data_IF_703736218049
#
_entry.id   IF_703736218049
#
_cell.length_a   1.000
_cell.length_b   1.000
_cell.length_c   1.000
_cell.angle_alpha   90.00
_cell.angle_beta   90.00
_cell.angle_gamma   90.00
#
_symmetry.space_group_name_H-M   'P 1'
#
loop_
_entity.id
_entity.type
_entity.pdbx_description
1 polymer ?
#
# COMPACT_ATOMS: atom_id res chain seq x y z
N UNK A 1 8.01 -2.38 -55.83
CA UNK A 1 7.17 -3.48 -54.71
C UNK A 1 7.60 -3.31 -53.57
N UNK A 2 9.13 -3.87 -52.91
CA UNK A 2 9.57 -4.07 -51.92
C UNK A 2 9.22 -3.02 -51.07
N UNK A 3 10.04 -1.78 -51.47
CA UNK A 3 9.70 -0.72 -50.44
C UNK A 3 8.19 -0.23 -50.17
N UNK A 4 7.27 -0.72 -50.86
CA UNK A 4 6.18 -0.33 -50.61
C UNK A 4 5.80 -1.26 -49.45
N UNK A 5 5.75 -2.80 -49.57
CA UNK A 5 5.30 -4.04 -48.85
C UNK A 5 6.19 -3.34 -47.12
N UNK A 6 7.51 -3.27 -47.09
CA UNK A 6 8.03 -2.57 -46.11
C UNK A 6 7.31 -1.36 -45.73
N UNK A 7 6.94 -0.62 -45.83
CA UNK A 7 6.53 0.52 -45.49
C UNK A 7 4.95 0.31 -45.17
N UNK A 8 3.87 -0.62 -46.03
CA UNK A 8 2.93 -1.05 -45.19
C UNK A 8 3.05 -1.82 -43.85
N UNK A 9 3.65 -3.00 -43.64
CA UNK A 9 4.10 -3.30 -42.72
C UNK A 9 4.85 -2.72 -41.49
N UNK A 10 5.11 -1.45 -41.45
CA UNK A 10 5.51 -0.53 -40.79
C UNK A 10 4.73 0.19 -39.91
N UNK A 11 3.58 0.39 -40.87
CA UNK A 11 2.46 1.42 -40.67
C UNK A 11 1.41 0.32 -40.16
N UNK A 12 1.14 -0.84 -40.07
CA UNK A 12 0.56 -1.91 -39.45
C UNK A 12 1.19 -2.35 -38.13
N UNK A 13 2.37 -2.23 -38.06
CA UNK A 13 3.04 -2.29 -36.35
C UNK A 13 2.60 -1.25 -35.76
N UNK A 14 3.00 -0.04 -36.09
CA UNK A 14 2.45 1.17 -35.55
C UNK A 14 1.18 1.24 -34.91
N UNK A 15 0.17 1.31 -36.17
CA UNK A 15 -1.50 1.03 -35.36
C UNK A 15 -1.33 -0.08 -34.62
N UNK A 16 -0.86 -1.26 -34.48
CA UNK A 16 -1.15 -2.84 -33.96
C UNK A 16 -0.71 -1.78 -31.88
N UNK A 17 0.66 -1.17 -32.48
CA UNK A 17 1.31 -1.25 -31.03
C UNK A 17 0.53 0.18 -30.19
N UNK A 18 0.28 1.06 -31.03
CA UNK A 18 -0.83 2.00 -30.35
C UNK A 18 -2.09 2.01 -29.97
N UNK A 19 -3.18 0.43 -30.67
CA UNK A 19 -3.99 -0.36 -30.57
C UNK A 19 -4.21 -0.68 -28.89
N UNK A 20 -3.05 -1.20 -28.83
CA UNK A 20 -2.16 -1.97 -27.27
C UNK A 20 -2.06 -1.15 -26.05
N UNK A 21 -1.40 0.17 -26.50
CA UNK A 21 -1.47 1.36 -25.60
C UNK A 21 -2.90 1.80 -25.52
N UNK A 22 -3.59 1.84 -26.59
CA UNK A 22 -5.13 2.89 -25.77
C UNK A 22 -6.21 1.64 -25.15
N UNK A 23 -5.78 0.42 -25.18
CA UNK A 23 -6.36 -0.93 -24.78
C UNK A 23 -5.64 -0.55 -23.53
N UNK A 24 -4.48 -0.88 -23.32
CA UNK A 24 -3.76 -1.08 -21.72
C UNK A 24 -4.42 0.56 -20.87
N UNK A 25 -4.48 2.12 -21.60
CA UNK A 25 -5.34 2.47 -20.94
C UNK A 25 -6.24 2.44 -20.74
N UNK A 26 -7.45 1.93 -21.91
CA UNK A 26 -8.67 1.82 -21.57
C UNK A 26 -9.00 0.72 -19.87
N UNK A 27 -8.33 -0.22 -20.54
CA UNK A 27 -7.90 -1.43 -19.10
C UNK A 27 -7.70 -0.95 -17.64
N UNK A 28 -6.75 0.03 -17.92
CA UNK A 28 -5.86 0.81 -16.67
C UNK A 28 -7.31 1.57 -15.77
N UNK A 29 -7.70 2.22 -16.95
CA UNK A 29 -9.32 3.14 -16.48
C UNK A 29 -10.40 2.25 -15.90
N UNK A 30 -10.48 1.35 -16.47
CA UNK A 30 -11.99 0.06 -16.03
C UNK A 30 -11.39 -0.54 -14.51
N UNK A 31 -9.99 -0.78 -14.38
CA UNK A 31 -9.31 -1.71 -13.66
C UNK A 31 -9.43 -0.50 -12.58
N UNK A 32 -9.17 0.89 -12.48
CA UNK A 32 -9.21 1.98 -11.76
C UNK A 32 -10.92 2.08 -10.75
N UNK A 33 -10.36 1.11 -9.68
CA UNK A 33 -11.74 0.78 -9.38
C UNK A 33 -12.55 2.32 -8.71
N UNK A 34 -13.66 2.28 -9.24
CA UNK A 34 -14.77 4.18 -9.13
C UNK A 34 -15.16 3.94 -8.04
N UNK A 35 -14.75 2.73 -7.15
CA UNK A 35 -15.53 2.61 -5.47
C UNK A 35 -14.88 2.84 -4.30
N UNK A 36 -13.65 3.57 -4.56
CA UNK A 36 -12.77 4.15 -2.98
C UNK A 36 -12.83 5.51 -3.14
N UNK A 37 -13.08 6.63 -2.48
CA UNK A 37 -12.38 7.79 -2.29
C UNK A 37 -11.35 7.84 -1.16
N UNK A 38 -10.05 8.48 -1.65
CA UNK A 38 -8.50 8.94 -1.07
C UNK A 38 -8.61 10.03 -0.56
N UNK A 39 -8.53 10.29 0.62
CA UNK A 39 -8.16 11.99 0.80
C UNK A 39 -7.23 12.47 1.67
N UNK A 40 -6.00 12.95 1.13
CA UNK A 40 -4.88 13.16 1.94
C UNK A 40 -5.32 13.59 3.45
N UNK A 41 -4.51 13.44 4.64
CA UNK A 41 -4.68 13.96 5.65
C UNK A 41 -3.55 14.33 7.03
N UNK A 42 -3.54 15.54 7.09
CA UNK A 42 -2.71 16.10 8.41
C UNK A 42 -3.52 16.34 9.18
N UNK A 43 -2.75 16.31 10.64
CA UNK A 43 -3.13 16.00 11.92
C UNK A 43 -2.16 16.22 12.66
N UNK A 44 -2.45 17.80 13.13
CA UNK A 44 -1.10 18.63 14.08
C UNK A 44 -1.07 17.72 15.35
N UNK A 45 0.12 16.72 16.13
CA UNK A 45 0.05 16.52 17.55
C UNK A 45 0.56 17.10 18.69
N UNK A 46 1.70 18.50 17.77
CA UNK A 46 1.93 19.63 18.78
C UNK A 46 2.21 20.79 17.73
N UNK A 47 2.61 21.88 18.37
CA UNK A 47 3.28 22.83 17.07
C UNK A 47 4.46 22.56 16.15
N UNK A 48 4.18 22.27 14.87
CA UNK A 48 4.91 21.82 14.00
C UNK A 48 5.47 20.43 13.85
N UNK A 49 4.63 19.41 14.66
CA UNK A 49 4.49 18.35 14.37
C UNK A 49 3.56 17.61 14.23
N UNK A 50 2.66 17.44 12.52
CA UNK A 50 2.51 17.10 11.46
C UNK A 50 2.36 15.97 11.35
N UNK A 51 1.12 14.70 11.85
CA UNK A 51 1.39 13.69 10.84
C UNK A 51 0.58 13.58 9.61
N UNK A 52 1.18 13.08 8.63
CA UNK A 52 0.51 13.00 7.63
C UNK A 52 -0.37 11.44 6.96
N UNK A 53 -1.30 11.78 6.45
CA UNK A 53 -1.81 10.10 6.12
C UNK A 53 -2.69 10.47 4.67
N UNK A 54 -3.77 9.34 4.80
CA UNK A 54 -4.91 9.21 4.29
C UNK A 54 -5.70 8.20 4.64
N UNK A 55 -6.94 9.06 4.13
CA UNK A 55 -8.09 8.55 4.59
C UNK A 55 -8.53 7.48 3.00
N UNK A 56 -9.23 6.35 3.62
CA UNK A 56 -10.01 5.79 1.95
C UNK A 56 -11.36 5.34 2.81
N UNK A 57 -12.30 6.06 2.18
CA UNK A 57 -13.86 5.71 2.30
C UNK A 57 -14.29 4.82 0.89
N UNK A 58 -15.46 4.51 1.39
CA UNK A 58 -15.98 3.85 0.08
C UNK A 58 -16.89 5.47 -0.72
N UNK A 59 -17.09 4.87 -1.86
CA UNK A 59 -17.60 6.67 -2.61
C UNK A 59 -19.00 6.16 -2.22
N UNK A 60 -19.96 7.03 -1.84
CA UNK A 60 -21.42 6.85 -1.93
C UNK A 60 -21.48 7.37 -3.27
N UNK A 61 -22.63 6.61 -3.74
CA UNK A 61 -23.38 6.68 -5.55
C UNK A 61 -24.33 8.20 -4.67
N UNK A 62 -24.95 8.58 -3.07
CA UNK A 62 -25.91 8.83 -2.87
C UNK A 62 -25.50 10.67 -2.33
N UNK A 63 -26.28 11.21 -1.88
CA UNK A 63 -25.56 12.81 -1.75
C UNK A 63 -25.62 12.32 -0.06
N UNK A 64 -26.26 11.62 0.49
CA UNK A 64 -26.28 11.21 2.15
C UNK A 64 -24.63 10.23 2.50
N UNK A 65 -23.92 10.67 2.96
CA UNK A 65 -23.17 9.88 3.32
C UNK A 65 -22.96 9.06 4.91
N UNK A 66 -23.69 8.03 4.52
CA UNK A 66 -23.47 7.45 5.70
C UNK A 66 -22.09 7.67 6.67
N UNK A 67 -22.06 7.52 7.76
CA UNK A 67 -21.22 7.27 8.51
C UNK A 67 -21.12 5.25 8.63
N UNK A 68 -19.09 5.07 8.54
CA UNK A 68 -18.53 3.98 8.24
C UNK A 68 -17.91 3.18 9.40
N UNK A 69 -17.82 2.02 9.61
CA UNK A 69 -16.99 1.25 9.90
C UNK A 69 -15.43 1.59 9.63
N UNK A 70 -14.68 1.66 10.82
CA UNK A 70 -13.34 2.44 10.01
C UNK A 70 -11.72 1.84 11.17
N UNK A 71 -11.06 1.63 10.37
CA UNK A 71 -10.08 1.26 10.93
C UNK A 71 -8.44 1.81 10.99
N UNK A 72 -7.61 2.12 11.94
CA UNK A 72 -6.48 2.75 11.78
C UNK A 72 -5.89 1.79 11.66
N UNK A 73 -4.59 2.05 10.72
CA UNK A 73 -3.48 1.53 10.22
C UNK A 73 -2.38 1.76 10.79
N UNK A 74 -1.37 0.81 11.71
CA UNK A 74 0.13 1.32 12.26
C UNK A 74 0.72 0.26 11.52
N UNK A 75 1.97 1.18 10.85
CA UNK A 75 2.93 0.43 10.04
C UNK A 75 4.33 0.62 10.78
N UNK A 76 4.94 -0.75 10.27
CA UNK A 76 6.29 -1.16 11.00
C UNK A 76 7.41 -0.66 10.94
N UNK A 77 8.41 -0.85 11.44
CA UNK A 77 9.70 -0.50 11.42
C UNK A 77 10.36 -0.17 10.09
N UNK A 78 10.66 1.11 9.40
CA UNK A 78 11.29 0.89 8.05
C UNK A 78 10.34 0.81 6.72
N UNK A 79 9.16 1.69 7.09
CA UNK A 79 8.04 1.23 6.24
C UNK A 79 7.31 2.61 6.23
N UNK A 80 5.99 3.01 5.79
CA UNK A 80 5.59 3.99 5.54
C UNK A 80 3.81 3.35 5.55
N UNK A 81 2.79 4.82 5.61
CA UNK A 81 1.38 4.67 5.35
C UNK A 81 0.67 3.76 4.24
N UNK A 82 1.71 3.77 3.04
CA UNK A 82 1.11 2.81 1.65
C UNK A 82 1.15 1.70 1.93
N UNK A 83 2.64 1.47 2.88
CA UNK A 83 1.70 -0.28 3.44
C UNK A 83 0.74 -1.25 3.30
N UNK A 84 0.19 -0.12 3.97
CA UNK A 84 -1.41 -0.99 4.45
C UNK A 84 -2.21 -0.02 3.42
N UNK A 85 -2.05 0.44 2.40
CA UNK A 85 -3.01 1.16 1.43
C UNK A 85 -3.09 0.33 0.12
N UNK A 86 -2.36 -1.10 0.17
CA UNK A 86 -3.83 -2.24 -0.23
C UNK A 86 -4.93 -2.50 0.64
N UNK A 87 -4.82 -2.84 1.91
CA UNK A 87 -5.91 -3.25 2.45
C UNK A 87 -6.83 -2.31 2.96
N UNK A 88 -6.41 -1.19 3.09
CA UNK A 88 -7.35 0.04 3.22
C UNK A 88 -8.17 0.08 2.34
N UNK A 89 -7.60 0.00 0.93
CA UNK A 89 -8.39 0.07 -0.32
C UNK A 89 -9.46 -0.76 -0.49
N UNK A 90 -9.38 -1.98 -0.15
CA UNK A 90 -9.48 -3.15 -0.19
C UNK A 90 -11.04 -3.23 1.11
N UNK A 91 -10.87 -2.86 2.12
CA UNK A 91 -11.65 -2.56 2.90
C UNK A 91 -12.69 -1.45 2.74
N UNK A 92 -12.06 -0.38 1.88
CA UNK A 92 -13.48 0.93 1.49
C UNK A 92 -13.93 0.42 0.68
N UNK A 93 -13.32 -0.60 -0.55
CA UNK A 93 -14.21 -1.39 -1.45
C UNK A 93 -15.23 -2.46 -1.28
N UNK A 94 -15.47 -2.62 0.40
CA UNK A 94 -16.62 -3.35 1.17
C UNK A 94 -16.90 -2.54 2.01
N UNK A 95 -17.27 -0.89 1.91
CA UNK A 95 -18.04 -0.62 2.98
C UNK A 95 -16.89 -0.25 4.18
N UNK A 96 -15.56 -0.26 4.48
CA UNK A 96 -15.22 -0.20 5.93
C UNK A 96 -13.87 0.50 5.24
N UNK A 97 -14.09 1.80 5.98
CA UNK A 97 -12.90 2.85 5.80
C UNK A 97 -11.68 2.36 6.49
N UNK A 98 -10.59 2.86 5.71
CA UNK A 98 -9.28 2.64 6.44
C UNK A 98 -8.41 4.70 6.75
N UNK A 99 -7.90 4.27 7.95
CA UNK A 99 -7.20 5.32 7.90
C UNK A 99 -5.75 4.84 8.29
N UNK A 100 -4.90 5.22 7.34
CA UNK A 100 -3.26 4.95 7.15
C UNK A 100 -2.49 6.50 7.20
N UNK A 101 -1.11 6.05 8.28
CA UNK A 101 -0.55 7.45 8.48
C UNK A 101 0.86 7.24 8.41
N UNK A 102 1.65 7.95 8.18
CA UNK A 102 3.45 7.91 8.90
C UNK A 102 3.47 8.30 10.23
N UNK A 103 3.79 7.26 10.57
CA UNK A 103 4.48 8.13 12.37
C UNK A 103 5.52 8.66 11.93
N UNK A 104 5.44 9.98 13.45
CA UNK A 104 6.94 11.03 13.12
C UNK A 104 8.46 10.36 13.37
N UNK A 105 9.03 10.67 12.36
CA UNK A 105 10.51 9.79 11.83
C UNK A 105 10.46 8.80 10.46
N UNK A 106 9.23 9.19 9.89
CA UNK A 106 8.93 8.15 8.91
C UNK A 106 8.07 8.76 7.98
N UNK A 107 8.32 8.56 6.66
CA UNK A 107 7.80 9.35 5.54
C UNK A 107 7.38 10.75 5.38
N UNK A 108 5.98 11.48 5.14
CA UNK A 108 5.96 12.49 5.08
C UNK A 108 5.24 13.20 6.78
N UNK A 109 5.73 12.52 7.90
CA UNK A 109 5.49 13.25 9.03
C UNK A 109 6.64 13.59 9.64
N UNK A 110 6.19 15.07 10.56
CA UNK A 110 6.99 15.38 11.11
C UNK A 110 8.25 14.24 11.57
N UNK A 111 9.39 14.84 11.43
CA UNK A 111 11.30 14.28 11.88
C UNK A 111 10.91 14.18 13.27
N UNK A 112 11.82 12.33 13.42
CA UNK A 112 11.92 12.20 15.30
C UNK A 112 12.39 10.87 14.96
N UNK A 113 13.06 10.56 16.13
CA UNK A 113 13.70 9.19 16.51
C UNK A 113 12.48 8.48 17.04
N UNK A 114 12.92 7.19 16.65
CA UNK A 114 12.35 6.05 16.99
C UNK A 114 11.86 5.79 18.38
N UNK A 115 10.41 6.00 18.60
CA UNK A 115 10.42 5.92 20.25
C UNK A 115 8.76 5.38 20.55
N UNK A 116 8.88 4.15 21.09
CA UNK A 116 7.53 3.22 21.00
C UNK A 116 6.67 4.23 21.85
N UNK A 117 7.10 5.19 22.81
CA UNK A 117 5.83 5.82 23.55
C UNK A 117 5.48 6.84 22.46
N UNK A 118 6.79 7.49 21.52
CA UNK A 118 5.56 8.89 20.63
C UNK A 118 5.23 7.98 19.79
N UNK A 119 5.15 6.58 19.24
CA UNK A 119 4.49 5.99 18.49
C UNK A 119 3.12 6.22 18.96
N UNK A 120 2.80 5.67 20.39
CA UNK A 120 1.39 5.54 21.04
C UNK A 120 0.96 6.77 20.74
N UNK A 121 1.32 8.16 21.24
CA UNK A 121 0.74 9.75 20.87
C UNK A 121 0.47 9.92 19.80
N UNK A 122 1.49 9.07 18.39
CA UNK A 122 1.40 9.47 17.22
C UNK A 122 -0.51 8.59 16.57
N UNK A 123 -0.54 7.59 17.04
CA UNK A 123 -1.70 6.62 16.95
C UNK A 123 -2.70 7.09 17.73
N UNK A 124 -2.86 7.73 18.89
CA UNK A 124 -3.72 8.32 19.60
C UNK A 124 -4.35 9.80 19.27
N UNK A 125 -3.20 10.45 18.55
CA UNK A 125 -3.74 12.11 17.71
C UNK A 125 -4.42 10.85 16.56
N UNK A 126 -4.02 10.00 15.97
CA UNK A 126 -5.03 9.75 14.59
C UNK A 126 -6.51 9.13 14.95
N UNK A 127 -6.12 8.49 16.33
CA UNK A 127 -7.50 8.08 16.74
C UNK A 127 -8.69 9.09 17.13
N UNK A 128 -7.99 10.14 17.94
CA UNK A 128 -8.66 11.02 17.96
C UNK A 128 -9.34 12.16 17.03
N UNK A 129 -8.41 12.86 16.29
CA UNK A 129 -8.89 12.72 14.63
C UNK A 129 -10.27 11.75 14.49
N UNK A 130 -9.72 10.47 13.75
CA UNK A 130 -11.09 9.51 13.72
C UNK A 130 -12.43 9.66 13.90
N UNK A 131 -12.40 9.96 15.47
CA UNK A 131 -13.16 10.37 16.31
C UNK A 131 -14.51 11.79 15.99
N UNK A 132 -13.75 12.53 15.65
CA UNK A 132 -14.18 13.73 15.00
C UNK A 132 -14.25 13.95 13.52
N UNK A 133 -13.88 12.93 12.87
CA UNK A 133 -14.60 13.12 11.32
C UNK A 133 -15.79 12.37 11.02
N UNK A 134 -16.89 13.03 10.80
CA UNK A 134 -18.22 12.80 10.30
C UNK A 134 -18.85 11.76 9.52
N UNK A 135 -17.84 11.35 8.89
CA UNK A 135 -17.71 10.00 8.16
C UNK A 135 -17.42 8.52 8.74
N UNK A 136 -17.33 8.96 9.52
CA UNK A 136 -16.82 7.34 10.76
C UNK A 136 -17.64 6.73 11.58
N UNK A 137 -18.21 5.56 11.80
CA UNK A 137 -18.86 4.93 12.74
C UNK A 137 -17.89 5.20 13.78
N UNK A 138 -18.16 5.89 15.07
CA UNK A 138 -17.44 5.63 15.84
C UNK A 138 -17.49 4.46 17.32
N UNK A 139 -18.80 3.94 16.91
CA UNK A 139 -19.30 2.97 17.77
C UNK A 139 -18.73 1.28 16.68
N UNK A 140 -17.91 1.30 15.54
CA UNK A 140 -17.06 0.63 14.62
C UNK A 140 -16.08 0.52 14.34
N UNK A 141 -14.74 1.18 15.10
CA UNK A 141 -13.66 1.69 15.17
C UNK A 141 -12.52 0.08 15.61
N UNK A 142 -11.56 0.20 14.46
CA UNK A 142 -10.38 -1.15 14.78
C UNK A 142 -9.17 -0.59 14.21
N UNK A 143 -8.42 -1.38 14.94
CA UNK A 143 -7.39 -0.85 14.62
C UNK A 143 -6.49 -2.13 13.97
N UNK A 144 -5.31 -2.17 12.96
CA UNK A 144 -4.20 -3.30 12.34
C UNK A 144 -3.30 -2.38 12.21
N UNK A 145 -1.96 -3.40 13.07
CA UNK A 145 -0.42 -3.27 12.82
C UNK A 145 0.30 -4.14 12.32
N UNK A 146 1.42 -3.86 12.61
CA UNK A 146 2.53 -4.80 11.88
C UNK A 146 3.72 -4.52 12.39
N UNK A 147 4.23 -5.47 12.86
CA UNK A 147 5.95 -5.16 13.76
C UNK A 147 5.34 -3.95 14.87
N UNK A 148 6.85 -3.41 14.61
CA UNK A 148 6.39 -2.22 16.08
C UNK A 148 5.17 -1.83 15.78
N UNK A 149 4.77 -1.29 14.37
CA UNK A 149 3.10 -0.72 15.03
C UNK A 149 2.02 -1.70 15.14
N UNK A 150 2.29 -3.29 15.17
CA UNK A 150 1.63 -4.29 15.53
C UNK A 150 1.49 -4.29 17.34
N UNK A 151 2.45 -4.00 17.56
CA UNK A 151 3.01 -3.38 19.20
C UNK A 151 2.31 -2.25 19.33
N UNK A 152 2.26 -1.17 19.15
CA UNK A 152 1.14 -0.22 18.91
C UNK A 152 -0.28 -0.47 18.90
N UNK A 153 -0.60 -1.27 17.88
CA UNK A 153 -1.92 -1.65 18.01
C UNK A 153 -2.37 -2.38 18.74
N UNK A 154 -1.28 -2.77 19.92
CA UNK A 154 -1.90 -4.10 20.60
C UNK A 154 -2.06 -3.45 21.88
N UNK A 155 -1.28 -2.15 22.02
CA UNK A 155 -1.17 -1.03 23.38
C UNK A 155 -2.62 0.02 22.78
N UNK A 156 -2.87 0.43 21.80
CA UNK A 156 -3.61 1.14 21.51
C UNK A 156 -4.77 0.69 21.83
N UNK A 157 -5.51 -0.71 21.27
CA UNK A 157 -6.58 -1.48 21.36
C UNK A 157 -6.50 -1.52 23.18
N UNK A 158 -5.59 -1.55 24.24
CA UNK A 158 -5.51 -2.10 25.42
C UNK A 158 -6.10 -0.84 26.21
N UNK A 159 -5.80 0.02 25.66
CA UNK A 159 -5.52 1.57 26.53
C UNK A 159 -7.19 2.31 25.98
N UNK A 160 -7.62 1.66 25.04
CA UNK A 160 -9.20 2.35 24.26
C UNK A 160 -10.19 1.30 23.74
N UNK A 161 -10.83 1.16 24.82
CA UNK A 161 -11.75 -0.03 24.73
C UNK A 161 -12.96 0.17 23.93
N UNK A 162 -12.69 1.38 23.01
CA UNK A 162 -13.80 1.21 22.08
C UNK A 162 -13.48 1.22 20.80
N UNK A 163 -12.15 0.92 20.55
CA UNK A 163 -12.05 -0.12 19.55
C UNK A 163 -12.33 -2.10 19.81
N UNK A 164 -13.20 -1.43 18.85
CA UNK A 164 -14.02 -3.02 18.42
C UNK A 164 -13.14 -4.44 18.28
N UNK A 165 -12.52 -4.13 17.05
CA UNK A 165 -11.47 -5.22 16.82
C UNK A 165 -9.81 -4.48 16.43
N UNK A 166 -9.13 -5.78 16.96
CA UNK A 166 -7.77 -6.12 16.52
C UNK A 166 -7.09 -6.92 15.73
N UNK A 167 -6.01 -6.50 14.96
CA UNK A 167 -5.35 -7.70 14.20
C UNK A 167 -3.45 -6.93 14.40
N UNK A 168 -3.05 -8.18 14.57
CA UNK A 168 -1.98 -8.33 14.57
C UNK A 168 -1.40 -8.69 13.54
N UNK A 169 0.17 -8.32 12.38
CA UNK A 169 0.60 -8.95 11.57
C UNK A 169 1.82 -8.87 11.71
N UNK A 170 2.36 -10.27 11.87
CA UNK A 170 4.21 -10.31 12.05
C UNK A 170 4.73 -9.95 13.81
N UNK A 171 3.56 -9.96 14.59
CA UNK A 171 3.89 -9.97 15.67
C UNK A 171 3.10 -10.18 16.59
N UNK A 172 3.17 -10.70 17.93
CA UNK A 172 2.28 -10.42 18.72
C UNK A 172 2.71 -10.59 20.22
N UNK A 173 1.64 -10.14 21.32
CA UNK A 173 2.19 -9.22 22.70
C UNK A 173 0.90 -10.01 23.71
N UNK A 174 1.30 -10.11 24.95
CA UNK A 174 0.10 -10.38 25.74
C UNK A 174 -0.70 -9.34 25.64
N UNK A 175 -1.83 -10.73 25.53
CA UNK A 175 -3.41 -10.66 25.66
C UNK A 175 -3.67 -11.54 26.62
N UNK A 176 -5.29 -10.94 26.80
CA UNK A 176 -6.09 -11.93 27.92
C UNK A 176 -7.42 -11.79 26.93
N UNK A 177 -8.21 -13.05 27.49
CA UNK A 177 -9.40 -13.49 26.56
C UNK A 177 -10.27 -12.27 26.62
N UNK A 178 -10.73 -11.58 27.26
CA UNK A 178 -11.55 -9.71 27.73
C UNK A 178 -10.36 -8.84 26.37
N UNK A 179 -9.45 -8.77 26.32
CA UNK A 179 -8.25 -7.68 26.71
C UNK A 179 -7.42 -8.12 25.26
N UNK A 180 -7.10 -7.11 23.98
CA UNK A 180 -7.74 -6.42 23.45
C UNK A 180 -9.57 -6.91 22.59
N UNK A 181 -10.16 -6.14 22.71
CA UNK A 181 -11.26 -6.32 21.59
C UNK A 181 -11.36 -7.25 20.16
N UNK A 182 -11.55 -8.28 19.98
CA UNK A 182 -11.79 -8.99 19.15
C UNK A 182 -10.04 -9.33 18.29
N UNK A 183 -9.15 -10.14 18.71
CA UNK A 183 -7.97 -9.94 18.39
C UNK A 183 -7.11 -11.31 17.61
N UNK A 184 -6.91 -10.79 16.06
CA UNK A 184 -6.29 -11.60 15.15
C UNK A 184 -5.21 -11.50 15.05
N UNK A 185 -4.30 -12.63 15.24
CA UNK A 185 -2.89 -12.76 15.41
C UNK A 185 -2.50 -13.06 13.81
N UNK A 186 -1.90 -12.68 12.90
CA UNK A 186 -1.23 -13.00 11.33
C UNK A 186 -0.23 -13.33 11.40
N UNK A 187 0.68 -14.27 11.12
CA UNK A 187 1.95 -15.08 11.24
C UNK A 187 2.16 -15.18 10.02
N UNK A 188 3.53 -15.47 9.48
CA UNK A 188 4.24 -16.66 8.39
C UNK A 188 5.00 -17.73 9.53
N UNK A 189 4.98 -18.59 8.58
CA UNK A 189 5.48 -19.75 9.54
C UNK A 189 7.26 -19.70 9.22
N UNK A 190 7.75 -18.32 8.81
CA UNK A 190 9.05 -17.98 8.70
C UNK A 190 9.46 -16.52 10.10
N UNK A 191 8.38 -16.61 10.08
CA UNK A 191 8.37 -15.35 12.03
C UNK A 191 9.71 -15.55 12.14
N UNK A 192 10.63 -14.39 12.72
CA UNK A 192 11.56 -14.53 12.99
C UNK A 192 11.95 -13.69 14.37
N UNK A 193 10.69 -12.82 14.78
CA UNK A 193 10.58 -11.57 15.92
C UNK A 193 9.81 -13.08 16.83
N UNK A 194 8.25 -13.85 16.47
CA UNK A 194 7.70 -14.72 17.14
C UNK A 194 7.53 -15.66 16.65
N UNK A 195 8.41 -16.99 16.53
CA UNK A 195 8.74 -17.99 16.02
C UNK A 195 7.20 -18.60 16.03
N UNK A 196 6.98 -20.01 15.38
CA UNK A 196 5.42 -20.14 15.20
C UNK A 196 4.79 -20.54 16.95
N UNK A 197 5.79 -21.45 17.67
CA UNK A 197 5.64 -21.95 18.49
C UNK A 197 5.45 -21.23 19.80
N UNK A 198 5.82 -20.09 19.55
CA UNK A 198 5.48 -18.80 20.63
C UNK A 198 4.17 -18.42 20.33
N UNK A 199 4.23 -17.76 19.40
CA UNK A 199 2.98 -17.25 18.62
C UNK A 199 1.53 -18.26 18.90
N UNK A 200 1.38 -19.52 18.65
CA UNK A 200 0.90 -20.40 19.11
C UNK A 200 0.43 -19.88 20.87
N UNK A 201 1.30 -20.01 21.34
CA UNK A 201 1.84 -19.96 22.94
C UNK A 201 0.72 -18.83 23.77
N UNK A 202 1.35 -17.58 22.94
CA UNK A 202 0.64 -16.29 23.14
C UNK A 202 -0.77 -16.19 22.77
N UNK A 203 -0.89 -16.80 21.75
CA UNK A 203 -2.38 -17.10 21.26
C UNK A 203 -3.61 -17.58 21.86
N UNK A 204 -3.30 -19.31 22.26
CA UNK A 204 -3.69 -19.70 23.23
C UNK A 204 -3.75 -19.17 24.99
N UNK A 205 -2.74 -18.50 25.21
CA UNK A 205 -2.72 -17.73 26.36
C UNK A 205 -3.80 -16.80 26.26
N UNK A 206 -4.46 -15.78 25.54
CA UNK A 206 -4.71 -15.05 24.96
C UNK A 206 -6.17 -15.49 24.22
N UNK A 207 -6.64 -16.83 24.34
CA UNK A 207 -8.08 -17.32 24.34
C UNK A 207 -8.43 -17.99 25.86
N UNK A 208 -7.46 -17.95 26.50
CA UNK A 208 -7.65 -18.92 27.77
C UNK A 208 -7.56 -20.40 27.44
N UNK A 209 -7.49 -20.89 26.37
CA UNK A 209 -7.31 -22.20 25.62
C UNK A 209 -6.32 -22.49 24.99
N UNK A 210 -6.09 -23.62 24.52
CA UNK A 210 -5.83 -24.08 22.96
C UNK A 210 -6.38 -23.51 22.06
N UNK A 211 -5.78 -23.24 20.79
CA UNK A 211 -5.79 -22.34 19.77
C UNK A 211 -5.33 -22.75 18.65
N UNK A 212 -6.13 -23.60 18.12
CA UNK A 212 -5.83 -24.42 16.74
C UNK A 212 -5.65 -22.92 15.24
N UNK A 213 -4.42 -23.26 14.72
CA UNK A 213 -4.80 -22.27 13.69
C UNK A 213 -5.62 -22.39 12.95
N UNK A 214 -6.22 -21.22 12.48
CA UNK A 214 -6.88 -21.10 11.62
C UNK A 214 -9.00 -21.65 12.06
N UNK A 215 -8.62 -21.05 13.14
CA UNK A 215 -10.13 -21.51 13.94
C UNK A 215 -9.84 -19.54 14.55
N UNK A 216 -11.14 -19.87 14.80
CA UNK A 216 -11.72 -18.61 15.68
C UNK A 216 -12.74 -19.32 17.16
N UNK A 217 -11.61 -18.70 18.24
CA UNK A 217 -12.97 -19.39 19.39
C UNK A 217 -13.33 -17.90 19.95
N UNK A 218 -14.33 -17.97 20.98
CA UNK A 218 -14.67 -17.00 21.60
C UNK A 218 -15.99 -16.46 20.71
N UNK A 219 -17.01 -15.08 21.12
CA UNK A 219 -17.62 -14.32 19.92
C UNK A 219 -16.61 -13.31 19.74
N UNK A 220 -17.54 -12.52 18.73
CA UNK A 220 -17.30 -10.97 18.30
C UNK A 220 -18.05 -10.26 19.36
N UNK A 221 -19.59 -10.46 18.86
CA UNK A 221 -20.54 -9.73 20.03
C UNK A 221 -19.87 -9.48 21.29
N UNK A 222 -19.43 -10.22 22.20
CA UNK A 222 -18.71 -9.72 23.50
C UNK A 222 -16.78 -9.20 23.68
N UNK A 223 -16.76 -9.30 22.37
CA UNK A 223 -14.91 -8.80 22.23
C UNK A 223 -13.81 -10.15 21.89
N UNK A 224 -14.50 -11.42 22.69
CA UNK A 224 -13.73 -12.29 23.39
C UNK A 224 -13.66 -13.23 21.60
N UNK A 225 -13.48 -12.93 20.58
CA UNK A 225 -13.11 -13.86 19.56
C UNK A 225 -11.69 -14.24 19.73
N UNK A 226 -10.80 -14.60 19.29
CA UNK A 226 -9.70 -14.98 19.09
C UNK A 226 -9.59 -15.70 18.04
N UNK A 227 -8.32 -15.71 17.25
CA UNK A 227 -7.57 -16.16 15.82
C UNK A 227 -6.26 -16.09 15.82
N UNK A 228 -5.48 -17.10 15.18
CA UNK A 228 -4.24 -16.94 14.92
C UNK A 228 -4.50 -17.37 12.99
N UNK A 229 -3.92 -17.01 12.87
CA UNK A 229 -3.81 -16.81 11.01
C UNK A 229 -2.09 -17.85 10.87
N UNK A 230 -1.70 -18.50 10.10
CA UNK A 230 -0.32 -19.16 9.65
C UNK A 230 -0.61 -18.87 8.29
N UNK A 231 0.69 -17.90 7.65
CA UNK A 231 0.87 -18.21 6.32
C UNK A 231 1.81 -19.36 6.14
N UNK A 232 1.57 -20.13 5.06
CA UNK A 232 2.68 -20.87 5.02
C UNK A 232 4.02 -20.46 3.69
N UNK A 233 3.82 -19.25 3.38
CA UNK A 233 4.75 -18.85 2.85
C UNK A 233 5.73 -17.67 2.49
N UNK A 234 5.47 -16.80 3.87
CA UNK A 234 6.13 -15.39 3.99
C UNK A 234 7.16 -15.25 5.38
N UNK A 235 7.48 -14.64 5.68
CA UNK A 235 8.51 -13.98 6.59
C UNK A 235 8.12 -12.95 7.49
N UNK A 236 8.56 -12.26 8.17
CA UNK A 236 7.79 -11.01 9.23
C UNK A 236 8.00 -10.13 8.19
N UNK A 237 8.52 -10.00 7.13
CA UNK A 237 8.83 -8.68 6.23
C UNK A 237 7.84 -8.01 5.46
N UNK A 238 7.15 -9.63 4.89
CA UNK A 238 6.14 -10.01 3.82
C UNK A 238 4.92 -9.78 4.22
N UNK A 239 4.59 -10.00 5.62
CA UNK A 239 3.00 -10.11 6.49
C UNK A 239 1.84 -9.37 5.94
N UNK A 240 2.43 -8.01 6.06
CA UNK A 240 1.30 -6.82 5.43
C UNK A 240 0.72 -6.92 4.11
N UNK A 241 1.42 -8.07 3.38
CA UNK A 241 1.42 -8.05 1.94
C UNK A 241 0.99 -9.13 1.30
N UNK A 242 0.77 -10.21 2.61
CA UNK A 242 0.81 -11.54 2.23
C UNK A 242 -0.60 -11.79 1.98
N UNK A 243 -1.51 -12.61 0.69
CA UNK A 243 -2.90 -12.11 0.38
C UNK A 243 -4.00 -13.24 1.47
N UNK A 244 -3.68 -14.03 1.68
CA UNK A 244 -3.91 -14.93 2.93
C UNK A 244 -4.11 -14.05 4.22
N UNK A 245 -3.20 -13.49 4.64
CA UNK A 245 -3.33 -12.88 5.62
C UNK A 245 -4.18 -11.45 5.25
N UNK A 246 -4.09 -10.55 4.42
CA UNK A 246 -5.30 -9.60 4.32
C UNK A 246 -6.51 -10.75 3.74
N UNK A 247 -6.54 -11.40 3.07
CA UNK A 247 -8.34 -12.04 3.07
C UNK A 247 -8.39 -12.59 4.99
N UNK A 248 -8.03 -12.79 5.14
CA UNK A 248 -8.04 -12.88 6.92
C UNK A 248 -9.02 -12.04 7.93
N UNK A 249 -7.44 -10.31 7.57
CA UNK A 249 -7.80 -9.26 7.80
C UNK A 249 -9.28 -8.79 7.52
N UNK A 250 -9.46 -9.10 6.44
CA UNK A 250 -10.89 -8.61 5.96
C UNK A 250 -11.80 -8.99 6.73
N UNK A 251 -12.22 -10.39 6.11
CA UNK A 251 -13.18 -11.60 6.58
C UNK A 251 -12.89 -10.73 8.41
N UNK A 252 -12.18 -10.92 9.10
CA UNK A 252 -11.86 -10.64 10.70
C UNK A 252 -12.70 -8.73 10.54
N UNK A 253 -11.99 -8.24 10.41
CA UNK A 253 -12.82 -6.62 10.80
C UNK A 253 -14.43 -6.69 10.10
N UNK A 254 -14.81 -7.34 9.01
CA UNK A 254 -16.24 -7.53 8.45
C UNK A 254 -16.66 -8.36 9.69
N UNK A 255 -16.97 -9.34 10.17
CA UNK A 255 -17.14 -10.00 10.85
C UNK A 255 -17.29 -9.08 12.41
N UNK A 256 -16.08 -8.94 12.78
CA UNK A 256 -16.33 -7.50 14.42
C UNK A 256 -17.26 -6.58 13.99
N UNK A 257 -17.44 -5.60 13.14
CA UNK A 257 -18.19 -4.94 12.77
C UNK A 257 -20.00 -5.20 12.68
N UNK A 258 -20.02 -6.56 12.74
CA UNK A 258 -21.22 -7.53 11.90
C UNK A 258 -21.84 -6.48 10.20
N UNK A 259 -20.27 -6.46 9.93
CA UNK A 259 -20.50 -5.54 8.70
C UNK A 259 -20.64 -7.00 7.51
N UNK A 260 -21.79 -6.97 6.75
CA UNK A 260 -21.62 -7.58 5.88
C UNK A 260 -21.16 -7.35 4.97
N UNK A 261 -20.26 -8.02 3.94
CA UNK A 261 -19.36 -7.28 3.37
C UNK A 261 -20.41 -7.80 1.63
N UNK A 262 -20.03 -6.85 1.08
CA UNK A 262 -20.70 -6.75 -0.74
C UNK A 262 -20.42 -8.12 -1.21
N UNK A 263 -21.00 -8.99 -1.98
CA UNK A 263 -20.51 -10.46 -1.85
C UNK A 263 -19.16 -10.48 -2.95
N UNK A 264 -18.33 -11.13 -2.83
CA UNK A 264 -17.28 -11.39 -3.69
C UNK A 264 -16.40 -10.84 -4.73
N UNK A 265 -15.94 -9.70 -4.30
CA UNK A 265 -14.69 -9.30 -5.16
C UNK A 265 -14.18 -9.77 -4.53
N UNK A 266 -13.16 -10.50 -5.48
CA UNK A 266 -11.63 -10.79 -5.63
C UNK A 266 -10.86 -10.04 -4.81
N UNK A 267 -9.35 -9.59 -4.36
CA UNK A 267 -9.06 -8.80 -4.12
C UNK A 267 -8.69 -7.82 -5.04
N UNK A 268 -8.71 -6.87 -5.04
CA UNK A 268 -8.41 -6.18 -6.57
C UNK A 268 -7.76 -5.33 -6.94
N UNK A 269 -6.40 -5.85 -6.45
CA UNK A 269 -5.26 -6.01 -7.13
C UNK A 269 -4.85 -5.88 -8.36
N UNK A 270 -5.17 -4.69 -9.03
CA UNK A 270 -5.70 -4.41 -9.99
C UNK A 270 -4.85 -5.45 -11.18
N UNK A 271 -6.16 -6.08 -11.80
CA UNK A 271 -6.10 -6.90 -12.94
C UNK A 271 -4.31 -7.52 -13.17
N UNK A 272 -3.94 -8.10 -12.73
CA UNK A 272 -2.40 -8.22 -12.72
C UNK A 272 -1.73 -8.07 -14.45
N UNK A 273 -2.63 -8.81 -15.07
CA UNK A 273 -3.04 -9.27 -17.02
C UNK A 273 -2.89 -7.81 -17.66
N UNK A 274 -4.01 -7.04 -17.09
CA UNK A 274 -4.30 -5.42 -17.51
C UNK A 274 -3.19 -4.74 -17.60
N UNK A 275 -2.07 -4.82 -16.05
CA UNK A 275 -1.19 -4.06 -15.78
C UNK A 275 -0.15 -4.52 -16.74
N UNK A 276 0.18 -5.82 -16.63
CA UNK A 276 1.27 -6.54 -17.75
C UNK A 276 0.89 -6.39 -18.98
N UNK A 277 -0.30 -6.04 -19.34
CA UNK A 277 -0.23 -6.03 -20.95
C UNK A 277 -0.26 -4.49 -21.45
N UNK A 278 -0.72 -3.30 -20.49
CA UNK A 278 -0.58 -1.89 -20.17
C UNK A 278 1.71 -1.89 -20.11
N UNK A 279 1.90 -2.27 -19.15
CA UNK A 279 3.46 -2.65 -19.71
C UNK A 279 4.36 -2.92 -20.85
N UNK A 280 3.75 -4.17 -21.74
CA UNK A 280 4.19 -4.66 -22.50
C UNK A 280 3.79 -3.66 -23.76
N UNK A 281 2.80 -3.09 -23.36
CA UNK A 281 1.94 -2.33 -24.74
C UNK A 281 3.10 -0.96 -24.59
N UNK A 282 3.08 -0.33 -23.71
CA UNK A 282 3.72 0.54 -23.47
C UNK A 282 5.35 0.67 -23.65
N UNK A 283 6.10 -0.36 -23.43
CA UNK A 283 7.97 -0.95 -23.60
C UNK A 283 8.08 -0.98 -25.19
N UNK A 284 6.73 -1.80 -25.74
CA UNK A 284 6.61 -2.27 -27.19
C UNK A 284 6.46 -0.73 -28.03
N UNK A 285 5.36 0.07 -27.55
CA UNK A 285 5.57 1.73 -28.18
C UNK A 285 7.19 2.44 -28.17
N UNK A 286 7.44 2.39 -26.68
CA UNK A 286 9.02 2.94 -26.21
C UNK A 286 10.20 2.17 -27.44
N UNK A 287 10.30 0.97 -27.71
CA UNK A 287 11.46 0.49 -28.54
C UNK A 287 11.00 1.14 -29.92
N UNK A 288 9.68 1.28 -30.44
CA UNK A 288 9.19 1.67 -31.79
C UNK A 288 9.56 3.00 -31.93
N UNK A 289 9.11 3.59 -31.22
CA UNK A 289 9.68 4.98 -31.39
C UNK A 289 11.35 5.43 -30.72
N UNK A 290 11.95 4.81 -29.82
CA UNK A 290 13.48 4.72 -29.86
C UNK A 290 14.12 4.07 -30.80
N UNK A 291 13.54 2.90 -32.11
CA UNK A 291 13.99 2.84 -33.09
C UNK A 291 13.86 3.66 -34.22
N UNK A 292 12.75 4.69 -34.22
CA UNK A 292 12.42 5.50 -35.39
C UNK A 292 13.31 6.46 -34.94
N UNK A 293 13.52 7.47 -33.83
CA UNK A 293 14.72 7.79 -33.49
C UNK A 293 15.80 8.05 -33.96
N UNK A 294 16.00 6.78 -33.69
CA UNK A 294 17.68 5.73 -34.84
C UNK A 294 17.51 6.04 -35.70
N UNK A 295 16.98 5.90 -36.44
CA UNK A 295 16.86 5.93 -38.28
C UNK A 295 16.34 7.12 -38.64
N UNK A 296 16.63 7.99 -37.78
CA UNK A 296 16.55 9.62 -38.40
C UNK A 296 17.60 10.03 -38.03
N UNK A 297 18.70 9.66 -37.33
CA UNK A 297 20.19 10.15 -37.10
C UNK A 297 21.09 9.21 -37.81
N UNK A 298 21.81 10.66 -38.63
CA UNK A 298 22.58 9.91 -39.81
C UNK A 298 23.95 9.28 -39.33
N UNK A 299 24.53 10.17 -37.82
CA UNK A 299 25.63 10.18 -37.76
C UNK A 299 25.63 8.89 -36.70
N UNK A 300 26.75 8.06 -36.34
CA UNK A 300 26.88 7.10 -34.93
C UNK A 300 27.05 7.73 -33.99
N UNK A 301 27.83 9.11 -33.43
CA UNK A 301 27.86 9.93 -32.62
C UNK A 301 26.59 10.49 -32.35
N UNK A 302 25.57 11.04 -33.22
CA UNK A 302 24.17 11.51 -32.57
C UNK A 302 23.23 10.08 -32.42
N UNK A 303 23.65 8.36 -32.63
CA UNK A 303 23.29 7.59 -32.20
C UNK A 303 23.65 7.19 -31.14
N UNK A 304 24.54 7.40 -30.50
CA UNK A 304 25.88 6.83 -29.15
C UNK A 304 25.23 8.04 -28.52
N UNK A 305 24.70 9.01 -28.33
CA UNK A 305 24.16 10.14 -27.45
C UNK A 305 22.99 10.30 -27.08
N UNK A 306 22.18 9.93 -27.89
CA UNK A 306 20.99 9.32 -27.80
C UNK A 306 20.75 7.64 -26.77
N UNK A 307 21.30 6.98 -27.48
CA UNK A 307 21.26 5.85 -26.11
C UNK A 307 22.11 6.36 -24.64
N UNK A 308 23.38 7.05 -24.97
CA UNK A 308 23.58 7.35 -23.06
C UNK A 308 22.24 8.23 -22.33
N UNK A 309 21.71 9.15 -23.32
CA UNK A 309 20.75 9.86 -22.69
C UNK A 309 19.60 9.21 -21.89
N UNK A 310 19.17 8.24 -22.97
CA UNK A 310 18.31 6.93 -22.46
C UNK A 310 18.74 6.44 -21.15
N UNK A 311 19.92 5.50 -21.41
CA UNK A 311 20.27 4.68 -20.20
C UNK A 311 20.33 5.47 -19.12
N UNK A 312 20.90 6.86 -19.11
CA UNK A 312 20.95 7.57 -17.50
C UNK A 312 19.48 7.75 -17.15
N UNK A 313 18.88 8.53 -18.06
CA UNK A 313 17.52 8.41 -17.49
C UNK A 313 16.69 7.55 -16.74
N UNK A 314 16.48 6.75 -17.44
CA UNK A 314 16.15 4.99 -17.13
C UNK A 314 16.64 4.86 -15.59
N UNK A 315 18.46 4.94 -15.43
CA UNK A 315 18.93 4.86 -14.56
C UNK A 315 18.31 5.94 -12.98
N UNK A 316 18.59 7.07 -13.70
CA UNK A 316 17.67 8.04 -12.79
C UNK A 316 16.82 7.52 -12.43
N UNK A 317 15.60 7.03 -13.03
CA UNK A 317 14.41 6.63 -12.57
C UNK A 317 14.38 5.41 -11.81
N UNK A 318 15.26 4.61 -12.08
CA UNK A 318 15.11 2.99 -11.25
C UNK A 318 15.73 3.58 -9.75
N UNK A 319 16.86 4.73 -9.85
CA UNK A 319 16.92 5.56 -8.46
C UNK A 319 16.63 6.08 -7.87
N UNK A 320 15.49 6.80 -8.56
CA UNK A 320 14.09 7.90 -7.67
C UNK A 320 13.22 6.67 -7.23
N UNK A 321 13.41 5.28 -7.72
CA UNK A 321 12.51 4.33 -7.32
C UNK A 321 13.01 3.50 -5.88
N UNK A 322 14.06 3.40 -5.26
CA UNK A 322 14.82 3.16 -4.06
C UNK A 322 13.96 3.58 -3.05
N UNK A 323 14.24 3.19 -2.07
CA UNK A 323 13.46 2.95 -1.08
C UNK A 323 14.38 4.50 -0.18
N UNK A 324 13.89 5.40 0.07
CA UNK A 324 15.07 7.01 0.97
C UNK A 324 15.98 6.39 1.84
N UNK A 325 16.04 5.03 2.58
CA UNK A 325 17.34 4.73 2.86
C UNK A 325 18.55 4.22 2.51
N UNK A 326 18.20 3.96 1.00
CA UNK A 326 19.23 3.39 0.44
C UNK A 326 19.47 4.90 -0.76
N UNK A 327 19.20 6.16 -0.55
CA UNK A 327 19.69 6.86 -1.61
C UNK A 327 20.54 7.84 -0.36
N UNK A 328 22.00 8.08 -0.89
CA UNK A 328 22.48 9.25 -0.09
C UNK A 328 21.94 10.71 -0.14
N UNK A 329 21.93 11.61 0.82
CA UNK A 329 21.71 13.09 0.76
C UNK A 329 22.05 13.71 -0.53
N UNK A 330 22.21 13.12 -1.63
CA UNK A 330 23.02 13.96 -2.33
C UNK A 330 22.56 13.63 -3.84
N UNK A 331 21.55 12.32 -4.12
CA UNK A 331 21.73 12.20 -5.52
C UNK A 331 19.88 12.56 -6.06
N UNK A 332 19.35 12.83 -5.21
CA UNK A 332 17.76 13.84 -5.66
C UNK A 332 18.42 14.85 -6.17
N UNK A 333 19.50 15.93 -5.87
CA UNK A 333 19.65 17.02 -6.58
C UNK A 333 19.90 16.48 -8.29
N UNK A 334 20.90 15.63 -7.65
CA UNK A 334 22.00 15.43 -9.55
C UNK A 334 20.58 14.71 -10.02
N UNK A 335 19.62 14.03 -9.62
CA UNK A 335 18.70 13.82 -10.53
C UNK A 335 17.79 14.85 -11.00
N UNK A 336 17.39 16.34 -10.33
CA UNK A 336 16.87 17.50 -11.21
C UNK A 336 17.72 17.95 -12.09
N UNK A 337 19.37 17.71 -11.51
CA UNK A 337 19.97 17.90 -12.83
C UNK A 337 20.19 17.55 -13.91
N UNK A 338 19.92 16.33 -14.25
CA UNK A 338 20.10 15.15 -14.80
C UNK A 338 19.29 15.59 -15.93
N UNK A 339 17.60 15.85 -15.68
CA UNK A 339 16.46 16.18 -16.44
C UNK A 339 16.88 17.15 -16.85
N UNK A 340 17.12 18.70 -16.31
CA UNK A 340 17.45 20.13 -17.18
C UNK A 340 18.38 19.87 -18.01
N UNK A 341 19.50 18.92 -18.34
CA UNK A 341 20.52 18.48 -18.86
C UNK A 341 20.04 18.09 -20.35
N UNK A 342 18.86 17.22 -20.53
CA UNK A 342 17.88 16.67 -21.15
C UNK A 342 17.37 17.67 -22.67
N UNK A 343 17.31 18.88 -21.53
CA UNK A 343 16.58 19.85 -22.60
C UNK A 343 18.23 20.34 -23.79
N UNK A 344 19.12 21.04 -23.24
CA UNK A 344 20.55 20.94 -24.05
C UNK A 344 21.37 20.72 -25.33
N UNK A 345 20.83 19.05 -25.47
CA UNK A 345 20.97 18.68 -26.34
C UNK A 345 20.65 18.79 -27.91
N UNK A 346 19.46 19.09 -27.85
CA UNK A 346 18.68 19.20 -29.13
C UNK A 346 18.61 20.93 -29.70
N UNK A 347 19.26 21.72 -28.82
CA UNK A 347 19.67 23.35 -29.51
C UNK A 347 21.13 22.96 -29.94
N UNK A 348 21.90 22.41 -29.14
CA UNK A 348 23.48 22.46 -30.15
C UNK A 348 23.73 21.80 -31.22
N UNK A 349 23.02 20.91 -31.69
CA UNK A 349 23.13 20.19 -33.13
C UNK A 349 22.56 20.52 -34.26
N UNK A 350 21.57 21.67 -33.90
CA UNK A 350 21.67 22.58 -35.56
C UNK A 350 22.32 23.38 -35.75
N UNK A 351 23.87 23.41 -35.46
CA UNK A 351 24.75 24.09 -36.46
C UNK A 351 25.73 23.71 -36.17
N UNK A 352 26.54 22.81 -36.97
CA UNK A 352 27.61 22.76 -37.34
C UNK A 352 27.53 21.70 -38.87
#
# INVERSE_FOLDING_TARGET
MKQRQQQYGRCTQRLLLAIALLWGLICLQIASSHAVQVQSIAVEVSPNQVLTGQLYTPRSKTKVKAAVPSVLFCHGLSSHKDTFAPLAWELAARGIAGVVFDFGGYGQSYDRPISPAANFIDAEAMLNWMKQAPLIDHNALGIVGHSMGGTTALEMAQAHPELKSTVLLGIAGYATPRSPANLMFGSGVYEEFNPVGQMQEIAASAAGQDLPPNRTLGRFTDGTARRLVLSPSIDHALAPYDKLLQEAAIAWLSQSFDHSPSPDRSLGFARPKAMVLAVAGAAGLFAELYGWMLRQLKSPRQQLVLRSAIALSLCGLLLSSLPSQFSPFSLQNAVGAGITLIGLPIFLVGSV
#
